data_IF_419957295502
#
_entry.id   IF_419957295502
#
_cell.length_a   1.000
_cell.length_b   1.000
_cell.length_c   1.000
_cell.angle_alpha   90.00
_cell.angle_beta   90.00
_cell.angle_gamma   90.00
#
_symmetry.space_group_name_H-M   'P 1'
#
loop_
_entity.id
_entity.type
_entity.pdbx_description
1 polymer ?
#
# COMPACT_ATOMS: atom_id res chain seq x y z
N UNK A 1 7.72 8.85 -1.38
CA UNK A 1 8.41 9.75 -1.97
C UNK A 1 8.41 11.03 -0.57
N UNK A 2 9.58 10.91 -0.75
CA UNK A 2 9.71 12.31 0.90
C UNK A 2 9.75 13.77 0.01
N UNK A 3 10.56 14.09 -0.80
CA UNK A 3 11.06 14.93 -1.03
C UNK A 3 12.54 14.85 -1.67
N UNK A 4 13.03 15.24 -2.31
CA UNK A 4 14.53 15.75 -2.11
C UNK A 4 15.31 14.15 -2.50
N UNK A 5 14.27 13.47 -3.83
CA UNK A 5 15.12 12.52 -4.65
C UNK A 5 15.26 11.32 -2.82
N UNK A 6 14.24 11.33 -2.08
CA UNK A 6 14.47 10.05 -1.06
C UNK A 6 13.34 9.68 -0.59
N UNK A 7 12.85 8.21 -1.43
CA UNK A 7 12.13 6.92 -0.90
C UNK A 7 11.66 6.39 0.51
N UNK A 8 11.18 6.42 0.98
CA UNK A 8 11.13 5.39 2.28
C UNK A 8 10.11 4.38 2.40
N UNK A 9 10.28 3.26 2.43
CA UNK A 9 10.03 1.82 2.11
C UNK A 9 9.66 1.40 3.41
N UNK A 10 8.93 -0.03 3.70
CA UNK A 10 9.03 -1.06 4.43
C UNK A 10 8.87 -2.37 3.47
N UNK A 11 10.42 -2.92 3.76
CA UNK A 11 10.55 -4.14 2.83
C UNK A 11 10.75 -5.11 4.01
N UNK A 12 11.88 -6.17 3.32
CA UNK A 12 12.02 -7.57 4.25
C UNK A 12 13.29 -7.15 5.28
N UNK A 13 13.93 -6.17 4.60
CA UNK A 13 15.12 -5.88 5.65
C UNK A 13 14.76 -5.00 6.78
N UNK A 14 13.66 -4.24 6.35
CA UNK A 14 12.53 -3.53 7.52
C UNK A 14 12.41 -2.06 6.93
N UNK A 15 12.03 -0.81 7.80
CA UNK A 15 11.84 0.11 7.52
C UNK A 15 13.30 0.99 7.10
N UNK A 16 13.52 1.85 5.58
CA UNK A 16 14.83 2.66 5.39
C UNK A 16 14.19 3.56 5.09
N UNK A 17 14.99 4.05 4.26
CA UNK A 17 15.19 5.42 3.59
C UNK A 17 16.02 5.42 2.39
N UNK A 18 16.55 5.17 1.31
CA UNK A 18 17.09 5.40 0.28
C UNK A 18 16.60 6.47 -0.62
N UNK A 19 17.75 6.46 -1.75
CA UNK A 19 18.03 7.50 -2.66
C UNK A 19 16.88 6.79 -3.75
N UNK A 20 16.53 7.78 -4.99
CA UNK A 20 15.42 7.46 -5.47
C UNK A 20 16.63 6.75 -6.99
N UNK A 21 17.23 6.77 -7.09
CA UNK A 21 18.27 6.15 -7.69
C UNK A 21 18.58 4.72 -7.87
N UNK A 22 18.72 4.17 -6.47
CA UNK A 22 19.11 3.33 -6.14
C UNK A 22 17.17 2.04 -6.25
N UNK A 23 16.46 2.90 -5.92
CA UNK A 23 15.15 2.13 -6.26
C UNK A 23 14.85 2.50 -7.42
N UNK A 24 15.50 3.18 -8.70
CA UNK A 24 15.36 2.91 -9.77
C UNK A 24 15.97 1.59 -10.72
N UNK A 25 17.39 1.87 -10.05
CA UNK A 25 18.18 0.61 -10.34
C UNK A 25 17.56 -0.82 -10.02
N UNK A 26 17.30 -0.79 -8.61
CA UNK A 26 16.71 -2.30 -8.42
C UNK A 26 15.05 -2.62 -9.07
N UNK A 27 14.41 -1.89 -9.08
CA UNK A 27 13.10 -1.91 -9.17
C UNK A 27 12.62 -2.01 -10.93
N UNK A 28 11.63 -3.13 -11.18
CA UNK A 28 11.47 -3.28 -12.61
C UNK A 28 10.45 -1.90 -13.60
N UNK A 29 9.14 -1.73 -12.00
CA UNK A 29 8.65 -0.60 -12.66
C UNK A 29 8.46 0.62 -11.35
N UNK A 30 8.64 1.51 -11.64
CA UNK A 30 8.02 2.27 -10.51
C UNK A 30 7.18 3.77 -11.14
N UNK A 31 6.18 3.41 -10.51
CA UNK A 31 5.39 4.59 -10.56
C UNK A 31 4.41 5.43 -9.79
N UNK A 32 4.21 6.96 -9.92
CA UNK A 32 3.65 7.28 -8.22
C UNK A 32 2.30 7.95 -8.79
N UNK A 33 1.63 7.62 -7.50
CA UNK A 33 0.41 7.99 -7.23
C UNK A 33 0.32 9.36 -6.23
N UNK A 34 -0.46 9.73 -6.19
CA UNK A 34 -0.82 10.91 -4.77
C UNK A 34 -2.25 11.41 -4.35
N UNK A 35 -2.12 11.76 -3.38
CA UNK A 35 -3.18 11.94 -2.27
C UNK A 35 -3.82 13.29 -2.89
N UNK A 36 -4.81 13.55 -3.52
CA UNK A 36 -5.11 15.27 -4.32
C UNK A 36 -4.91 16.09 -3.25
N UNK A 37 -5.23 15.82 -2.31
CA UNK A 37 -5.21 16.92 -0.83
C UNK A 37 -3.77 17.01 0.04
N UNK A 38 -2.71 16.51 -0.44
CA UNK A 38 -1.62 16.25 0.49
C UNK A 38 -0.81 17.47 0.50
N UNK A 39 -1.06 18.54 1.52
CA UNK A 39 -0.14 19.63 1.51
C UNK A 39 1.20 19.64 2.30
N UNK A 40 2.27 20.79 2.31
CA UNK A 40 3.37 20.30 2.65
C UNK A 40 3.72 20.64 4.02
N UNK A 41 2.56 21.03 5.08
CA UNK A 41 2.57 20.76 6.28
C UNK A 41 2.53 19.37 6.49
N UNK A 42 1.66 18.70 6.24
CA UNK A 42 1.19 17.01 6.25
C UNK A 42 2.21 16.13 5.42
N UNK A 43 2.77 16.62 4.58
CA UNK A 43 4.23 16.00 4.37
C UNK A 43 5.35 16.05 4.88
N UNK A 44 5.49 17.09 5.75
CA UNK A 44 6.49 16.73 6.89
C UNK A 44 6.02 16.38 8.24
N UNK A 45 4.85 16.05 8.33
CA UNK A 45 4.34 15.12 9.54
C UNK A 45 4.58 14.12 9.03
N UNK A 46 4.49 13.50 7.73
CA UNK A 46 4.46 12.37 6.96
C UNK A 46 6.21 11.87 7.43
N UNK A 47 6.99 12.62 7.00
CA UNK A 47 8.50 12.38 7.07
C UNK A 47 8.77 12.42 8.47
N UNK A 48 8.50 13.31 9.14
CA UNK A 48 8.40 13.10 10.71
C UNK A 48 8.28 11.67 11.34
N UNK A 49 7.09 11.31 10.88
CA UNK A 49 6.55 9.85 11.38
C UNK A 49 7.88 8.64 10.81
N UNK A 50 7.82 8.44 9.29
CA UNK A 50 8.65 8.22 8.40
C UNK A 50 10.69 7.78 9.39
N UNK A 51 10.78 8.74 9.83
CA UNK A 51 12.18 9.40 10.20
C UNK A 51 11.99 8.51 11.91
N UNK A 52 11.01 8.60 12.41
CA UNK A 52 10.66 8.18 14.18
C UNK A 52 10.62 6.62 13.82
N UNK A 53 11.03 5.66 12.48
CA UNK A 53 10.34 4.47 12.34
C UNK A 53 11.64 3.97 11.15
N UNK A 54 12.74 4.73 11.18
CA UNK A 54 13.66 4.10 10.00
C UNK A 54 14.69 2.85 11.13
N UNK A 55 14.78 2.27 10.11
CA UNK A 55 15.47 0.89 11.24
C UNK A 55 14.57 -0.03 12.04
N UNK A 56 13.78 -0.02 11.87
CA UNK A 56 12.58 -0.75 12.50
C UNK A 56 11.97 -2.10 11.95
N UNK A 57 12.31 -3.03 12.57
CA UNK A 57 11.92 -4.35 11.76
C UNK A 57 10.76 -4.23 10.77
N UNK A 58 11.03 -5.22 9.71
CA UNK A 58 9.97 -5.62 8.99
C UNK A 58 9.02 -6.52 9.94
N UNK A 59 7.57 -6.44 9.84
CA UNK A 59 6.42 -7.37 10.38
C UNK A 59 6.45 -8.56 9.50
N UNK A 60 6.88 -9.39 9.47
CA UNK A 60 6.76 -10.55 8.77
C UNK A 60 5.95 -11.59 9.54
N UNK A 61 5.13 -11.30 10.22
CA UNK A 61 4.40 -12.16 10.89
C UNK A 61 3.37 -11.54 10.44
N UNK A 62 2.94 -10.18 10.38
CA UNK A 62 1.72 -9.34 9.77
C UNK A 62 1.42 -9.86 8.33
N UNK A 63 2.75 -9.64 7.87
CA UNK A 63 2.53 -10.50 6.22
C UNK A 63 2.13 -12.06 6.05
N UNK A 64 2.95 -12.62 6.88
CA UNK A 64 1.90 -14.12 6.38
C UNK A 64 0.73 -13.86 6.96
N UNK A 65 0.42 -13.56 7.69
CA UNK A 65 -1.31 -13.50 8.22
C UNK A 65 -2.04 -12.47 7.14
N UNK A 66 -1.41 -12.25 6.69
CA UNK A 66 -2.40 -11.09 5.43
C UNK A 66 -2.22 -12.26 4.20
N UNK A 67 -2.03 -13.34 4.01
CA UNK A 67 -1.69 -14.31 2.84
C UNK A 67 -3.47 -15.13 3.13
N UNK A 68 -3.37 -15.56 4.16
CA UNK A 68 -4.96 -16.40 4.19
C UNK A 68 -6.37 -15.32 4.15
N UNK A 69 -6.39 -13.97 5.09
CA UNK A 69 -6.94 -13.05 4.87
C UNK A 69 -6.83 -12.30 3.56
N UNK A 70 -6.37 -12.82 2.84
CA UNK A 70 -6.67 -12.06 1.22
C UNK A 70 -7.23 -13.40 0.39
N UNK A 71 -7.24 -14.33 0.16
CA UNK A 71 -7.61 -15.31 0.12
C UNK A 71 -9.38 -15.66 0.62
N UNK A 72 -9.50 -15.25 1.31
CA UNK A 72 -10.79 -15.73 2.17
C UNK A 72 -11.70 -14.19 1.73
N UNK A 73 -10.92 -12.99 1.82
CA UNK A 73 -11.71 -12.08 1.39
C UNK A 73 -12.38 -11.97 0.28
N UNK A 74 -11.57 -12.51 -0.86
CA UNK A 74 -12.08 -12.65 -2.22
C UNK A 74 -13.75 -13.00 -2.21
N UNK A 75 -14.12 -13.21 -1.51
CA UNK A 75 -15.43 -14.36 -1.41
C UNK A 75 -16.32 -13.14 -0.84
N UNK A 76 -15.53 -11.57 -0.31
CA UNK A 76 -16.29 -10.75 0.09
C UNK A 76 -16.56 -9.96 -1.16
N UNK A 77 -15.32 -9.88 -1.87
CA UNK A 77 -15.03 -9.44 -3.02
C UNK A 77 -16.02 -9.31 -4.61
N UNK A 78 -16.89 -10.63 -4.39
CA UNK A 78 -17.79 -10.84 -5.74
C UNK A 78 -18.30 -10.35 -6.03
N UNK A 79 -18.53 -9.99 -7.40
CA UNK A 79 -19.04 -8.80 -8.34
C UNK A 79 -21.00 -8.99 -8.03
N UNK A 80 -21.24 -7.59 -7.62
CA UNK A 80 -22.63 -7.87 -7.16
C UNK A 80 -22.64 -7.32 -5.80
N UNK A 81 -22.08 -7.40 -4.78
CA UNK A 81 -22.11 -7.07 -3.24
C UNK A 81 -22.33 -5.85 -3.13
N UNK A 82 -23.17 -4.97 -2.44
CA UNK A 82 -23.11 -4.17 -1.86
C UNK A 82 -21.89 -3.64 -1.22
N UNK A 83 -21.43 -2.20 -1.32
CA UNK A 83 -20.22 -1.67 -0.64
C UNK A 83 -20.37 -2.14 1.35
N UNK A 84 -22.06 -1.55 1.73
CA UNK A 84 -21.96 -2.12 2.64
C UNK A 84 -22.06 -3.21 3.27
N UNK A 85 -22.21 -4.26 3.15
CA UNK A 85 -22.01 -5.88 2.43
C UNK A 85 -20.97 -6.28 2.62
N UNK A 86 -19.96 -5.96 1.55
CA UNK A 86 -18.61 -6.28 1.55
C UNK A 86 -18.14 -5.48 2.38
N UNK A 87 -18.33 -4.60 3.31
CA UNK A 87 -17.33 -4.04 4.63
C UNK A 87 -18.04 -4.95 5.90
N UNK A 88 -19.16 -5.23 5.72
CA UNK A 88 -19.34 -5.88 7.05
C UNK A 88 -18.79 -7.77 7.00
N UNK A 89 -18.87 -8.00 5.96
CA UNK A 89 -18.35 -9.50 5.35
C UNK A 89 -16.09 -9.25 5.81
N UNK A 90 -15.97 -8.10 4.97
CA UNK A 90 -14.42 -7.96 5.41
C UNK A 90 -14.16 -7.94 7.25
N UNK A 91 -14.88 -6.89 7.90
CA UNK A 91 -14.94 -6.79 8.84
C UNK A 91 -15.10 -8.13 9.65
N UNK A 92 -16.25 -8.67 9.07
CA UNK A 92 -16.74 -10.06 10.28
C UNK A 92 -15.33 -11.41 9.77
N UNK A 93 -14.73 -11.24 8.63
CA UNK A 93 -13.56 -12.50 9.03
C UNK A 93 -11.80 -11.37 9.12
N UNK A 94 -12.36 -10.36 9.44
CA UNK A 94 -10.93 -9.66 9.97
C UNK A 94 -11.44 -10.05 11.74
N UNK A 95 -12.13 -9.80 12.17
CA UNK A 95 -12.33 -9.98 13.87
C UNK A 95 -12.10 -11.15 14.42
N UNK A 96 -12.00 -12.47 13.78
CA UNK A 96 -11.44 -13.69 13.95
C UNK A 96 -10.17 -13.54 13.47
N UNK A 97 -9.62 -13.19 12.72
CA UNK A 97 -7.66 -12.93 12.75
C UNK A 97 -7.31 -12.17 13.52
N UNK A 98 -8.21 -11.36 14.22
CA UNK A 98 -7.23 -9.53 14.80
C UNK A 98 -7.32 -10.30 16.41
N UNK A 99 -6.79 -11.36 16.47
CA UNK A 99 -6.41 -11.83 17.66
C UNK A 99 -5.11 -12.55 17.90
N UNK A 100 -4.25 -12.15 17.40
CA UNK A 100 -2.72 -12.41 16.97
C UNK A 100 -1.96 -11.15 17.10
N UNK A 101 -2.14 -10.73 17.93
CA UNK A 101 -0.88 -9.41 18.32
C UNK A 101 -0.85 -8.41 17.97
N UNK A 102 -0.49 -7.45 18.92
CA UNK A 102 -0.67 -5.78 18.53
C UNK A 102 1.04 -5.97 18.34
N UNK A 103 1.93 -5.59 17.38
CA UNK A 103 2.92 -5.35 17.21
C UNK A 103 3.16 -3.37 16.84
N UNK A 104 4.18 -3.03 17.10
CA UNK A 104 4.77 -1.96 16.81
C UNK A 104 5.62 -2.36 15.29
N UNK A 105 5.39 -3.28 14.84
CA UNK A 105 6.06 -3.25 13.28
C UNK A 105 5.65 -2.94 12.52
N UNK A 106 5.86 -3.01 11.11
CA UNK A 106 4.69 -2.45 9.90
C UNK A 106 5.42 -3.36 8.54
N UNK A 107 4.19 -3.99 7.77
CA UNK A 107 4.76 -4.32 6.85
C UNK A 107 4.44 -3.33 5.52
N UNK A 108 4.86 -3.49 4.05
CA UNK A 108 4.73 -2.56 3.11
C UNK A 108 3.36 -1.45 2.94
N UNK A 109 2.34 -2.09 3.35
CA UNK A 109 0.62 -1.18 2.63
C UNK A 109 0.72 -0.48 4.30
N UNK A 110 0.35 -1.08 5.39
CA UNK A 110 0.36 -0.84 6.94
C UNK A 110 1.24 0.60 6.63
N UNK A 111 2.41 0.54 6.85
CA UNK A 111 3.37 1.28 7.07
C UNK A 111 3.15 3.05 6.00
N UNK A 112 2.54 2.47 4.87
CA UNK A 112 1.94 3.52 4.00
C UNK A 112 0.70 4.27 4.67
N UNK A 113 -0.02 3.41 5.10
CA UNK A 113 -1.52 4.01 6.18
C UNK A 113 -1.26 4.50 7.21
N UNK A 114 -0.58 4.17 8.13
CA UNK A 114 -0.56 4.91 9.37
C UNK A 114 0.68 6.22 9.07
N UNK A 115 1.52 5.89 8.03
CA UNK A 115 2.40 7.54 7.45
C UNK A 115 1.35 8.68 7.55
N UNK A 116 0.31 7.82 6.81
CA UNK A 116 -0.75 9.08 5.88
C UNK A 116 -1.97 9.15 7.38
N UNK A 117 -2.16 8.28 8.29
CA UNK A 117 -2.61 8.72 9.85
C UNK A 117 -2.21 9.50 10.34
N UNK A 118 -1.08 9.56 10.81
CA UNK A 118 0.13 10.63 11.37
C UNK A 118 -0.16 11.61 11.49
N UNK A 119 -0.24 12.19 10.21
CA UNK A 119 -0.58 13.42 9.37
C UNK A 119 -1.96 13.52 8.85
N UNK A 120 -2.56 13.14 9.80
CA UNK A 120 -4.11 13.75 9.95
C UNK A 120 -4.67 13.32 8.47
N UNK A 121 -4.72 12.98 7.59
CA UNK A 121 -4.80 12.79 6.30
C UNK A 121 -4.94 11.42 5.92
N UNK A 122 -5.62 10.30 6.44
CA UNK A 122 -5.92 9.21 6.70
C UNK A 122 -6.62 8.46 5.04
N UNK A 123 -5.96 7.42 4.66
CA UNK A 123 -6.88 7.07 3.14
C UNK A 123 -7.91 6.49 3.10
N UNK A 124 -8.23 6.00 4.08
CA UNK A 124 -9.34 4.51 4.81
C UNK A 124 -9.27 4.99 6.32
N UNK A 125 -10.49 4.33 6.75
CA UNK A 125 -10.80 3.97 8.34
C UNK A 125 -10.76 2.41 8.53
N UNK A 126 -10.09 1.88 7.56
CA UNK A 126 -10.21 0.04 7.37
C UNK A 126 -9.04 0.27 8.11
N UNK A 127 -8.77 -1.20 9.03
CA UNK A 127 -7.75 -1.58 9.91
C UNK A 127 -6.45 -1.81 8.74
N UNK A 128 -5.28 -1.19 8.96
CA UNK A 128 -4.42 -1.07 8.08
C UNK A 128 -3.40 -2.83 8.06
N UNK A 129 -3.95 -3.36 8.94
CA UNK A 129 -3.32 -4.90 9.08
C UNK A 129 -4.06 -5.94 8.18
N UNK A 130 -5.34 -5.39 7.43
CA UNK A 130 -6.29 -6.31 6.42
C UNK A 130 -6.51 -5.83 5.17
N UNK A 131 -5.11 -4.54 4.94
CA UNK A 131 -4.92 -3.77 3.27
C UNK A 131 -3.62 -4.52 2.86
N UNK A 132 -4.16 -4.50 1.82
CA UNK A 132 -2.23 -5.06 0.95
C UNK A 132 -1.81 -3.90 0.43
N UNK A 133 -0.66 -4.49 -0.55
CA UNK A 133 -0.48 -3.61 -1.77
C UNK A 133 -1.22 -3.51 -2.96
N UNK A 134 -1.83 -4.34 -3.54
CA UNK A 134 -3.08 -4.53 -4.41
C UNK A 134 -3.83 -3.60 -4.17
N UNK A 135 -4.83 -3.31 -3.30
CA UNK A 135 -5.81 -2.37 -2.03
C UNK A 135 -5.32 -1.03 -2.62
N UNK A 136 -3.93 -0.65 -2.31
CA UNK A 136 -3.83 0.68 -2.17
C UNK A 136 -3.43 0.98 -3.93
N UNK A 137 -3.16 0.25 -4.90
CA UNK A 137 -3.20 0.14 -6.26
C UNK A 137 -4.71 0.41 -6.59
N UNK A 138 -5.44 0.02 -6.25
CA UNK A 138 -6.92 -0.22 -6.38
C UNK A 138 -7.76 1.23 -5.78
N UNK A 139 -6.84 1.65 -5.04
CA UNK A 139 -7.60 2.96 -4.44
C UNK A 139 -7.26 4.29 -5.54
N UNK A 140 -6.95 4.15 -6.73
CA UNK A 140 -6.92 5.49 -7.79
C UNK A 140 -7.91 5.64 -8.80
N UNK A 141 -7.66 6.64 -9.37
CA UNK A 141 -8.60 7.36 -9.78
C UNK A 141 -9.18 6.33 -11.20
N UNK A 142 -10.59 5.81 -11.04
CA UNK A 142 -10.83 4.73 -12.00
C UNK A 142 -11.15 3.69 -12.15
N UNK A 143 -10.20 2.85 -10.81
CA UNK A 143 -10.27 2.02 -10.32
C UNK A 143 -11.99 1.59 -8.67
N UNK A 144 -11.89 0.47 -8.63
CA UNK A 144 -13.21 0.10 -7.79
C UNK A 144 -12.32 -0.19 -6.55
N UNK A 145 -12.09 0.26 -4.96
CA UNK A 145 -11.86 -0.30 -4.14
C UNK A 145 -12.32 -1.07 -3.41
N UNK A 146 -11.11 -1.76 -2.54
CA UNK A 146 -11.71 -3.00 -1.88
C UNK A 146 -12.52 -2.80 -0.42
N UNK A 147 -12.01 -1.72 -0.23
CA UNK A 147 -12.59 -0.80 0.64
C UNK A 147 -12.93 0.74 0.57
N UNK A 148 -13.51 0.90 1.70
CA UNK A 148 -13.92 2.14 2.08
C UNK A 148 -13.03 3.07 2.03
N UNK A 149 -13.01 4.40 0.66
CA UNK A 149 -11.83 5.50 0.88
C UNK A 149 -12.13 6.53 1.17
N UNK A 150 -11.23 7.66 1.44
CA UNK A 150 -11.46 8.61 1.64
C UNK A 150 -11.37 10.13 0.61
N UNK A 151 -10.70 9.36 -0.55
CA UNK A 151 -10.59 10.25 -1.88
C UNK A 151 -9.48 8.88 -2.72
N UNK A 152 -10.26 9.14 -3.93
CA UNK A 152 -8.91 8.73 -5.07
C UNK A 152 -7.79 9.33 -5.04
N UNK A 153 -6.88 8.18 -5.50
CA UNK A 153 -5.19 8.76 -5.70
C UNK A 153 -5.14 9.18 -6.99
N UNK A 154 -4.77 10.27 -7.04
CA UNK A 154 -4.14 10.47 -8.66
C UNK A 154 -2.87 10.06 -9.02
N UNK A 155 -3.06 9.91 -10.07
CA UNK A 155 -1.61 9.56 -10.75
C UNK A 155 -1.02 10.85 -11.15
N UNK A 156 0.73 10.33 -10.42
CA UNK A 156 2.02 11.58 -10.87
C UNK A 156 2.38 11.27 -12.44
N UNK A 157 2.71 10.02 -12.34
CA UNK A 157 4.06 9.85 -13.52
C UNK A 157 4.70 8.38 -13.40
N UNK A 158 4.97 7.96 -14.35
CA UNK A 158 6.24 6.55 -14.36
C UNK A 158 7.65 6.91 -13.83
N UNK A 159 8.02 6.67 -13.16
CA UNK A 159 9.99 7.16 -13.32
C UNK A 159 10.51 5.95 -13.55
N UNK A 160 9.68 4.52 -14.09
CA UNK A 160 10.27 3.68 -14.69
C UNK A 160 9.01 2.87 -14.89
N UNK A 161 9.21 2.53 -16.21
CA UNK A 161 8.30 1.83 -17.09
C UNK A 161 8.58 0.12 -17.55
N UNK A 162 7.53 -0.81 -16.91
CA UNK A 162 7.73 -1.94 -17.21
C UNK A 162 8.88 -2.53 -18.48
N UNK A 163 9.86 -2.79 -18.45
CA UNK A 163 10.24 -3.65 -20.30
C UNK A 163 8.90 -3.60 -20.61
N UNK A 164 8.98 -3.34 -22.14
CA UNK A 164 8.20 -4.08 -23.31
C UNK A 164 8.95 -5.21 -23.40
N UNK A 165 8.02 -6.36 -23.09
CA UNK A 165 8.09 -7.65 -23.70
C UNK A 165 8.19 -7.40 -24.82
N UNK A 166 9.29 -7.92 -25.51
CA UNK A 166 9.18 -7.85 -26.94
C UNK A 166 8.59 -9.29 -27.36
N UNK A 167 7.55 -9.00 -27.91
CA UNK A 167 6.69 -9.66 -28.55
C UNK A 167 7.29 -10.64 -29.55
N UNK A 168 7.34 -11.76 -28.96
CA UNK A 168 8.05 -13.18 -29.73
C UNK A 168 7.84 -12.69 -30.93
N UNK A 169 8.30 -12.47 -32.18
CA UNK A 169 8.16 -12.92 -33.26
C UNK A 169 7.78 -13.82 -33.57
N UNK A 170 6.56 -14.54 -33.73
CA UNK A 170 6.47 -16.71 -34.00
C UNK A 170 7.27 -16.55 -35.65
N UNK A 171 8.40 -17.30 -34.57
CA UNK A 171 9.25 -18.28 -35.49
C UNK A 171 8.30 -19.61 -36.29
N UNK A 172 7.87 -19.30 -37.13
CA UNK A 172 6.29 -20.20 -37.76
C UNK A 172 6.82 -20.02 -39.37
N UNK A 173 7.70 -20.81 -39.27
CA UNK A 173 7.85 -21.55 -40.78
C UNK A 173 8.19 -21.31 -41.83
#
# INVERSE_FOLDING_TARGET
YMGNGQIAEAVGSGIRIRGIDAVLADEATVVAFRHPDLTAGQAVQINTFVASHEGQKYNYLGVMLQAPFALERRMCELPLVPSTVRDFCIRGIAAVQLGLGRNDQFFCSQFILEAYRSAGLPLTDADPRLINPGDLLHMREGDVPSVMIHKPLRYVGHLKAAPLMAVAEPLGQ
#
